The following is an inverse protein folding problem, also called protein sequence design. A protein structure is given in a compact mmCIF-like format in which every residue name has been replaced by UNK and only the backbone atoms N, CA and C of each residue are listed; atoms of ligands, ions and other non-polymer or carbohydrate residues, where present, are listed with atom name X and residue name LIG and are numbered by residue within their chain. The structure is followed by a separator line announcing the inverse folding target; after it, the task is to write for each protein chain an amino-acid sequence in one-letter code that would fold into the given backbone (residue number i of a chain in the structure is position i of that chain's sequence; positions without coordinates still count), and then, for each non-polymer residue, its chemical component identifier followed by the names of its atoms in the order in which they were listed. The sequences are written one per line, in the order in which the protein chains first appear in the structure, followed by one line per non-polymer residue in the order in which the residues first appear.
data_IF_163830162560
#
_entry.id   IF_163830162560
#
_cell.length_a   1.000
_cell.length_b   1.000
_cell.length_c   1.000
_cell.angle_alpha   90.00
_cell.angle_beta   90.00
_cell.angle_gamma   90.00
#
_symmetry.space_group_name_H-M   'P 1'
#
loop_
_entity.id
_entity.type
_entity.pdbx_description
1 polymer ?
#
# COMPACT_ATOMS: atom_id res chain seq x y z
N UNK A 1 19.73 -50.85 -3.02
CA UNK A 1 18.23 -49.91 -3.88
C UNK A 1 17.38 -49.35 -2.40
N UNK A 2 17.29 -50.07 -1.23
CA UNK A 2 16.48 -49.62 -0.54
C UNK A 2 16.47 -48.88 -0.22
N UNK A 3 17.81 -48.23 0.93
CA UNK A 3 17.44 -46.81 1.73
C UNK A 3 17.35 -45.51 0.52
N UNK A 4 17.34 -45.86 -0.52
CA UNK A 4 17.24 -44.56 -2.08
C UNK A 4 16.24 -44.02 -1.30
N UNK A 5 14.90 -45.34 -1.44
CA UNK A 5 13.53 -44.92 -1.93
C UNK A 5 13.35 -44.67 -0.85
N UNK A 6 13.53 -45.10 0.75
CA UNK A 6 12.72 -44.61 1.86
C UNK A 6 13.12 -43.08 2.09
N UNK A 7 14.59 -42.84 1.94
CA UNK A 7 14.76 -41.45 2.01
C UNK A 7 13.74 -40.58 1.42
N UNK A 8 13.58 -40.72 -0.41
CA UNK A 8 12.84 -40.22 -1.41
C UNK A 8 11.09 -40.11 -0.34
N UNK A 9 11.21 -40.86 0.04
CA UNK A 9 9.39 -40.92 0.53
C UNK A 9 9.85 -40.44 1.62
N UNK A 10 10.21 -40.49 2.14
CA UNK A 10 9.92 -39.38 3.76
C UNK A 10 10.53 -38.13 3.27
N UNK A 11 11.09 -37.51 2.49
CA UNK A 11 11.10 -35.98 2.18
C UNK A 11 9.72 -35.93 1.50
N UNK A 12 9.22 -36.91 0.74
CA UNK A 12 8.03 -36.38 0.22
C UNK A 12 6.55 -36.29 1.11
N UNK A 13 7.22 -37.38 2.04
CA UNK A 13 5.91 -37.28 3.08
C UNK A 13 5.92 -35.87 3.98
N UNK A 14 7.11 -35.61 4.37
CA UNK A 14 7.57 -33.97 5.35
C UNK A 14 6.78 -33.37 4.25
N UNK A 15 7.15 -32.61 3.10
CA UNK A 15 6.94 -31.92 2.19
C UNK A 15 5.25 -31.91 2.25
N UNK A 16 4.29 -33.07 2.05
CA UNK A 16 3.07 -32.90 1.74
C UNK A 16 2.52 -32.63 3.21
N UNK A 17 3.18 -33.30 4.52
CA UNK A 17 2.14 -32.82 5.72
C UNK A 17 3.01 -31.19 6.12
N UNK A 18 3.96 -30.48 5.58
CA UNK A 18 4.40 -29.25 6.12
C UNK A 18 3.81 -28.16 5.49
N UNK A 19 3.27 -28.32 3.92
CA UNK A 19 2.43 -27.87 2.82
C UNK A 19 1.47 -27.48 3.85
N UNK A 20 0.49 -28.01 4.12
CA UNK A 20 -1.14 -27.80 4.71
C UNK A 20 -1.29 -27.10 5.49
N UNK A 21 -0.22 -27.64 6.63
CA UNK A 21 -0.25 -26.72 7.96
C UNK A 21 0.13 -25.35 8.21
N UNK A 22 0.92 -25.09 7.07
CA UNK A 22 1.32 -23.52 6.86
C UNK A 22 0.29 -22.75 6.09
N UNK A 23 -0.23 -23.26 4.92
CA UNK A 23 -1.26 -22.67 4.12
C UNK A 23 -2.66 -22.05 5.28
N UNK A 24 -2.88 -23.04 6.56
CA UNK A 24 -4.10 -23.04 6.97
C UNK A 24 -3.30 -21.81 8.12
N UNK A 25 -2.36 -21.66 8.52
CA UNK A 25 -2.06 -20.95 9.25
C UNK A 25 -1.82 -19.63 9.13
N UNK A 26 -1.55 -19.41 7.55
CA UNK A 26 -1.34 -18.14 7.26
C UNK A 26 -2.91 -17.85 6.62
N UNK A 27 -3.78 -18.22 6.34
CA UNK A 27 -5.08 -18.46 6.23
C UNK A 27 -5.90 -17.81 7.46
N UNK A 28 -5.24 -18.37 8.91
CA UNK A 28 -6.02 -17.63 9.63
C UNK A 28 -5.73 -16.40 10.11
N UNK A 29 -4.44 -16.29 10.23
CA UNK A 29 -3.92 -14.65 10.13
C UNK A 29 -4.31 -14.05 9.16
N UNK A 30 -4.89 -13.89 8.08
CA UNK A 30 -5.26 -13.22 6.91
C UNK A 30 -6.42 -12.96 7.30
N UNK A 31 -7.38 -13.63 7.46
CA UNK A 31 -8.93 -13.74 8.37
C UNK A 31 -8.98 -12.59 9.63
N UNK A 32 -7.90 -12.98 10.86
CA UNK A 32 -8.31 -11.88 11.81
C UNK A 32 -7.51 -10.20 11.56
N UNK A 33 -6.46 -10.43 10.51
CA UNK A 33 -6.06 -9.19 10.00
C UNK A 33 -7.69 -8.19 9.08
N UNK A 34 -7.97 -9.40 8.56
CA UNK A 34 -9.20 -8.38 7.66
C UNK A 34 -10.34 -7.88 8.68
N UNK A 35 -10.64 -8.57 9.84
CA UNK A 35 -11.31 -8.51 10.76
C UNK A 35 -10.98 -7.09 11.48
N UNK A 36 -9.88 -7.20 12.05
CA UNK A 36 -8.94 -5.72 12.90
C UNK A 36 -9.36 -4.64 11.60
N UNK A 37 -8.80 -5.00 10.67
CA UNK A 37 -8.71 -3.32 9.96
C UNK A 37 -10.40 -3.20 9.41
N UNK A 38 -11.44 -3.99 9.54
CA UNK A 38 -12.90 -3.90 8.84
C UNK A 38 -13.41 -2.90 10.35
N UNK A 39 -13.08 -3.74 11.57
CA UNK A 39 -13.51 -3.02 12.97
C UNK A 39 -13.12 -1.58 12.74
N UNK A 40 -11.49 -1.31 12.29
CA UNK A 40 -10.99 -0.20 12.25
C UNK A 40 -11.09 1.39 11.80
N UNK A 41 -12.14 0.63 10.45
CA UNK A 41 -12.27 1.68 9.31
C UNK A 41 -13.46 2.21 9.97
N UNK A 42 -14.66 0.96 10.18
CA UNK A 42 -16.20 1.24 10.79
C UNK A 42 -16.07 2.44 12.09
N UNK A 43 -14.95 1.85 12.89
CA UNK A 43 -14.83 3.21 14.16
C UNK A 43 -14.28 4.54 13.32
N UNK A 44 -13.69 4.23 12.55
CA UNK A 44 -13.25 5.85 11.95
C UNK A 44 -14.29 6.46 11.08
N UNK A 45 -14.44 5.74 10.22
CA UNK A 45 -16.34 6.39 9.88
C UNK A 45 -16.90 6.81 10.54
N UNK A 46 -17.43 6.19 11.56
CA UNK A 46 -18.35 6.32 12.49
C UNK A 46 -17.91 7.73 13.53
N UNK A 47 -16.74 8.02 13.78
CA UNK A 47 -16.40 9.04 14.35
C UNK A 47 -16.30 10.14 13.23
N UNK A 48 -15.80 9.70 11.91
CA UNK A 48 -15.90 10.79 11.67
C UNK A 48 -17.37 11.52 10.66
N UNK A 49 -18.37 10.42 10.50
CA UNK A 49 -19.50 11.09 10.42
C UNK A 49 -20.03 11.76 12.06
N UNK A 50 -19.99 11.44 12.69
CA UNK A 50 -20.24 11.88 13.62
C UNK A 50 -19.61 13.74 14.34
N UNK A 51 -18.36 14.19 13.90
CA UNK A 51 -17.52 15.14 13.91
C UNK A 51 -18.01 15.86 12.83
N UNK A 52 -18.56 15.30 11.33
CA UNK A 52 -18.86 15.88 10.24
C UNK A 52 -19.73 16.45 9.51
N UNK A 53 -21.23 15.33 10.08
CA UNK A 53 -22.31 14.97 10.40
C UNK A 53 -22.47 14.37 8.03
N UNK A 54 -24.07 15.49 7.37
CA UNK A 54 -24.54 15.20 6.14
C UNK A 54 -23.75 16.08 5.26
N UNK A 55 -22.36 16.99 5.51
CA UNK A 55 -21.57 17.49 5.27
C UNK A 55 -20.34 16.70 4.54
N UNK A 56 -19.67 15.55 5.76
CA UNK A 56 -18.43 15.07 5.62
C UNK A 56 -18.50 13.70 4.48
N UNK A 57 -18.48 13.73 3.70
CA UNK A 57 -18.21 12.94 2.12
C UNK A 57 -17.00 11.66 3.20
N UNK A 58 -17.04 10.95 3.46
CA UNK A 58 -15.52 10.34 4.02
C UNK A 58 -15.49 9.36 2.69
N UNK A 59 -14.66 9.74 1.80
CA UNK A 59 -14.74 9.44 0.98
C UNK A 59 -13.74 8.43 0.74
N UNK A 60 -13.62 7.28 2.00
CA UNK A 60 -13.53 6.26 2.45
C UNK A 60 -12.68 4.94 1.66
N UNK A 61 -11.66 5.84 1.12
CA UNK A 61 -11.03 4.79 -0.53
C UNK A 61 -9.84 3.68 0.52
N UNK A 62 -10.11 2.61 0.80
CA UNK A 62 -9.56 1.50 1.26
C UNK A 62 -9.08 0.00 0.50
N UNK A 63 -8.42 -0.32 0.51
CA UNK A 63 -7.93 -1.59 0.19
C UNK A 63 -7.32 -2.31 1.05
N UNK A 64 -7.64 -3.38 1.10
CA UNK A 64 -7.04 -4.86 1.68
C UNK A 64 -6.39 -5.56 0.86
N UNK A 65 -4.88 -5.44 0.98
CA UNK A 65 -4.41 -6.33 0.28
C UNK A 65 -2.80 -6.71 0.21
N UNK A 66 -3.04 -8.23 -0.43
CA UNK A 66 -1.17 -8.32 0.29
C UNK A 66 -0.04 -7.91 -0.76
N UNK A 67 0.74 -7.30 -0.28
CA UNK A 67 1.20 -6.36 -1.57
C UNK A 67 2.73 -6.65 -1.41
N UNK A 68 3.29 -7.50 -0.38
CA UNK A 68 4.37 -8.51 0.23
C UNK A 68 4.88 -9.65 -0.12
N UNK A 69 3.39 -10.13 -0.51
CA UNK A 69 3.64 -11.85 -0.67
C UNK A 69 3.57 -12.29 0.49
N UNK A 70 3.04 -12.46 1.62
CA UNK A 70 3.24 -13.49 2.95
C UNK A 70 2.21 -13.55 3.32
N UNK A 71 1.01 -13.24 2.75
CA UNK A 71 -0.39 -13.84 3.06
C UNK A 71 -1.35 -13.13 4.09
N UNK A 72 -0.61 -12.01 4.99
CA UNK A 72 -1.59 -11.57 5.12
C UNK A 72 -1.41 -9.86 4.68
N UNK A 73 -2.39 -9.46 4.85
CA UNK A 73 -2.71 -8.29 3.61
C UNK A 73 -2.55 -7.41 4.59
N UNK A 74 -2.16 -6.02 4.11
CA UNK A 74 -1.79 -4.64 4.38
C UNK A 74 -3.09 -3.84 3.97
N UNK A 75 -3.60 -3.13 5.14
CA UNK A 75 -4.59 -1.90 4.94
C UNK A 75 -4.19 -1.03 4.30
N UNK A 76 -4.48 -0.26 3.04
CA UNK A 76 -4.26 1.19 2.35
C UNK A 76 -5.30 2.13 2.28
N UNK A 77 -5.07 3.00 3.23
CA UNK A 77 -5.87 4.13 2.91
C UNK A 77 -5.79 5.39 2.75
N UNK A 78 -6.93 6.11 2.24
CA UNK A 78 -6.75 7.54 1.84
C UNK A 78 -7.51 8.37 2.32
N UNK A 79 -7.96 9.80 2.83
CA UNK A 79 -8.61 10.64 3.19
C UNK A 79 -8.84 10.53 4.69
N UNK A 80 -8.13 10.02 4.99
CA UNK A 80 -8.09 9.80 6.85
C UNK A 80 -7.59 11.27 6.97
N UNK A 81 -8.25 12.52 7.70
CA UNK A 81 -7.87 13.65 7.90
C UNK A 81 -7.04 14.13 7.10
N UNK A 82 -7.36 13.91 6.12
CA UNK A 82 -6.52 14.80 4.83
C UNK A 82 -5.13 14.17 4.67
N UNK A 83 -4.78 12.44 5.17
CA UNK A 83 -3.92 12.08 5.21
C UNK A 83 -4.11 10.56 4.58
N UNK A 84 -3.24 9.50 3.67
CA UNK A 84 -2.93 8.52 3.69
C UNK A 84 -2.05 7.87 4.25
N UNK A 85 -2.44 6.53 4.69
CA UNK A 85 -1.39 5.66 5.45
C UNK A 85 -1.49 4.20 4.91
N UNK A 86 -0.30 3.58 5.24
CA UNK A 86 -0.23 2.49 5.06
C UNK A 86 -0.55 1.41 6.39
N UNK A 87 -1.02 0.51 6.88
CA UNK A 87 -1.06 -0.69 8.14
C UNK A 87 -0.77 -2.01 7.94
N UNK A 88 0.70 -2.59 8.60
CA UNK A 88 0.23 -4.13 8.69
C UNK A 88 -0.15 -4.66 9.73
N UNK A 89 -0.56 -6.12 9.89
CA UNK A 89 -0.79 -6.53 10.79
C UNK A 89 0.10 -7.04 12.01
N UNK A 90 0.19 -7.44 12.57
CA UNK A 90 1.30 -7.87 13.76
C UNK A 90 0.49 -9.06 14.50
N UNK A 91 0.54 -10.37 13.74
CA UNK A 91 -0.27 -11.43 14.39
C UNK A 91 0.29 -11.75 15.31
N UNK A 92 1.65 -11.91 15.66
CA UNK A 92 1.73 -12.34 17.24
C UNK A 92 1.15 -11.60 18.34
N UNK A 93 1.21 -10.12 18.30
CA UNK A 93 0.17 -9.20 19.44
C UNK A 93 -1.40 -9.24 19.05
N UNK A 94 -1.83 -9.69 17.82
CA UNK A 94 -3.10 -9.34 17.57
C UNK A 94 -3.48 -7.98 17.37
N UNK A 95 -2.60 -7.03 17.03
CA UNK A 95 -2.51 -5.77 16.31
C UNK A 95 -2.38 -4.91 15.47
N UNK A 96 -2.79 -4.07 14.57
CA UNK A 96 -2.42 -3.32 13.63
C UNK A 96 -1.29 -2.24 14.25
N UNK A 97 0.00 -1.97 12.80
CA UNK A 97 0.68 -1.16 13.57
C UNK A 97 0.64 -0.41 12.09
N UNK A 98 0.57 0.90 12.22
CA UNK A 98 1.30 1.59 11.12
C UNK A 98 2.62 1.67 10.84
N UNK A 99 2.53 1.28 9.57
CA UNK A 99 3.99 1.44 8.55
C UNK A 99 4.54 2.89 7.96
N UNK A 100 3.30 3.56 6.93
CA UNK A 100 3.79 5.02 6.30
C UNK A 100 2.28 5.73 6.72
N UNK A 101 2.88 7.17 6.33
CA UNK A 101 1.75 8.13 6.33
C UNK A 101 2.29 9.11 5.53
N UNK A 102 1.31 9.67 4.94
CA UNK A 102 1.71 10.76 3.82
C UNK A 102 0.47 11.94 3.89
N UNK A 103 1.08 12.91 4.41
CA UNK A 103 -0.03 14.03 4.29
C UNK A 103 -0.15 14.41 3.24
N UNK A 104 -1.44 14.77 3.03
CA UNK A 104 -2.25 15.03 1.80
C UNK A 104 -2.61 16.51 1.89
N UNK A 105 -1.87 17.64 0.98
CA UNK A 105 -2.07 18.81 0.57
C UNK A 105 -3.23 18.78 0.07
N UNK A 106 -4.60 19.23 0.52
CA UNK A 106 -6.12 19.25 -0.07
C UNK A 106 -5.91 19.89 -1.58
N UNK A 107 -6.22 19.54 -2.70
CA UNK A 107 -7.06 20.59 -3.65
C UNK A 107 -8.39 19.89 -3.55
N UNK A 108 -9.51 20.78 -3.35
CA UNK A 108 -11.19 20.37 -3.70
C UNK A 108 -11.41 20.04 -5.06
N UNK A 109 -10.02 19.89 -6.32
CA UNK A 109 -10.63 19.05 -7.49
C UNK A 109 -9.52 18.45 -8.11
N UNK A 110 -8.34 18.27 -7.30
CA UNK A 110 -7.45 16.63 -7.48
C UNK A 110 -7.49 16.10 -6.17
N UNK A 111 -8.17 15.07 -6.03
CA UNK A 111 -8.70 13.99 -4.47
C UNK A 111 -7.09 13.32 -4.70
N UNK A 112 -6.06 13.22 -3.62
CA UNK A 112 -5.05 12.34 -2.94
C UNK A 112 -5.27 11.32 -4.23
N UNK A 113 -4.53 9.94 -4.58
CA UNK A 113 -4.42 9.13 -4.99
C UNK A 113 -3.86 7.64 -4.24
N UNK A 114 -4.13 7.04 -3.87
CA UNK A 114 -3.24 5.47 -3.46
C UNK A 114 -3.20 4.76 -4.83
N UNK A 115 -1.76 4.12 -5.21
CA UNK A 115 -1.67 3.24 -6.06
C UNK A 115 -0.51 2.40 -5.89
N UNK A 116 -1.15 0.76 -5.92
CA UNK A 116 -0.09 0.15 -5.20
C UNK A 116 0.17 -1.84 -6.93
N UNK A 117 1.27 -2.09 -6.41
CA UNK A 117 1.24 -3.51 -7.56
C UNK A 117 1.81 -4.34 -6.48
N UNK A 118 0.79 -5.34 -6.17
CA UNK A 118 1.14 -6.45 -5.31
C UNK A 118 2.74 -7.85 -5.81
N UNK A 119 2.63 -7.12 -7.65
CA UNK A 119 3.42 -7.95 -8.45
C UNK A 119 5.15 -7.77 -8.31
N UNK A 120 4.43 -6.45 -7.82
CA UNK A 120 6.13 -5.22 -8.02
C UNK A 120 6.40 -4.96 -6.21
N UNK A 121 5.89 -5.41 -5.46
CA UNK A 121 5.81 -5.33 -3.80
C UNK A 121 5.75 -3.82 -3.86
N UNK A 122 5.11 -2.74 -4.25
CA UNK A 122 5.03 -1.30 -4.28
C UNK A 122 3.86 -0.44 -4.34
N UNK A 123 3.60 0.62 -3.21
CA UNK A 123 2.91 1.23 -3.12
C UNK A 123 3.32 3.00 -3.29
N UNK A 124 2.69 3.31 -4.10
CA UNK A 124 2.56 4.71 -4.62
C UNK A 124 2.03 5.63 -3.86
N UNK A 125 2.25 6.66 -3.05
CA UNK A 125 1.39 7.63 -2.52
C UNK A 125 1.16 9.14 -3.18
N UNK A 126 0.08 9.60 -3.68
CA UNK A 126 -0.06 10.80 -4.78
C UNK A 126 -0.23 11.88 -3.49
N UNK A 127 0.45 12.91 -3.75
CA UNK A 127 -0.14 14.19 -2.80
C UNK A 127 -0.15 14.99 -4.25
N UNK A 128 -1.65 16.39 -4.10
CA UNK A 128 -1.59 17.45 -5.24
C UNK A 128 -1.91 18.79 -4.41
N UNK A 129 -0.55 19.78 -4.87
CA UNK A 129 -1.16 20.99 -4.45
C UNK A 129 -1.26 22.14 -6.24
N UNK A 130 -1.36 23.31 -6.15
CA UNK A 130 -1.72 24.25 -7.05
C UNK A 130 -0.14 24.20 -7.91
N UNK A 131 0.52 23.99 -7.27
CA UNK A 131 2.01 24.07 -8.58
C UNK A 131 2.57 22.75 -9.10
N UNK A 132 1.93 21.65 -8.24
CA UNK A 132 2.83 20.09 -8.12
C UNK A 132 1.73 18.87 -8.17
N UNK A 133 2.11 18.10 -8.76
CA UNK A 133 1.97 16.50 -7.93
C UNK A 133 3.08 15.86 -7.87
N UNK A 134 3.20 15.23 -5.99
CA UNK A 134 4.43 14.59 -5.88
C UNK A 134 4.03 12.91 -5.93
N UNK A 135 4.72 12.29 -6.24
CA UNK A 135 4.64 10.55 -6.27
C UNK A 135 5.66 10.13 -5.51
N UNK A 136 5.23 9.25 -3.94
CA UNK A 136 5.98 8.85 -3.04
C UNK A 136 6.38 7.33 -3.80
N UNK A 137 6.88 6.86 -3.90
CA UNK A 137 6.98 5.66 -3.96
C UNK A 137 7.61 4.64 -3.36
N UNK A 138 7.27 3.61 -2.36
CA UNK A 138 7.54 2.97 -1.20
C UNK A 138 7.46 1.07 -1.89
N UNK A 139 8.60 0.31 -1.43
CA UNK A 139 8.48 -0.64 -1.83
C UNK A 139 8.72 -1.95 -0.90
N UNK A 140 8.39 -2.71 -0.70
CA UNK A 140 9.32 -3.86 0.27
C UNK A 140 10.25 -4.49 0.18
N UNK A 141 11.36 -4.62 1.88
CA UNK A 141 12.45 -5.35 1.41
C UNK A 141 11.64 -6.52 2.63
N UNK A 142 11.45 -7.26 2.56
CA UNK A 142 11.13 -8.10 3.44
C UNK A 142 9.91 -7.65 4.63
N UNK A 143 9.63 -7.66 5.26
CA UNK A 143 8.81 -7.22 6.10
C UNK A 143 8.75 -5.61 6.40
N UNK A 144 9.61 -4.62 5.54
CA UNK A 144 9.94 -3.09 6.19
C UNK A 144 9.68 -2.89 4.51
N UNK A 145 9.41 -1.71 4.71
CA UNK A 145 8.53 -1.11 3.74
C UNK A 145 9.98 0.55 3.51
N UNK A 146 10.26 0.53 2.53
CA UNK A 146 11.20 1.97 2.09
C UNK A 146 10.86 2.71 0.89
N UNK A 147 11.08 3.64 0.95
CA UNK A 147 11.43 4.52 -0.10
C UNK A 147 12.05 4.38 -0.83
N UNK A 148 11.51 4.01 -2.06
CA UNK A 148 12.19 3.84 -3.40
C UNK A 148 12.64 4.78 -4.20
N UNK A 149 10.99 6.27 -4.22
CA UNK A 149 11.71 7.19 -5.23
C UNK A 149 10.81 8.12 -4.57
N UNK A 150 10.86 9.50 -5.22
CA UNK A 150 10.29 11.03 -5.48
C UNK A 150 10.24 10.95 -6.83
N UNK A 151 8.89 11.29 -7.55
CA UNK A 151 8.75 12.02 -8.37
C UNK A 151 7.92 13.26 -8.27
N UNK A 152 8.32 14.46 -8.64
CA UNK A 152 7.34 15.79 -8.73
C UNK A 152 6.85 16.12 -9.81
N UNK A 153 5.80 15.97 -11.04
CA UNK A 153 5.63 16.97 -11.69
C UNK A 153 5.13 18.58 -11.41
N UNK A 154 6.01 19.67 -12.19
CA UNK A 154 6.05 20.84 -11.53
C UNK A 154 5.33 21.86 -12.99
N UNK A 155 4.05 22.00 -12.23
CA UNK A 155 3.44 23.21 -13.25
C UNK A 155 2.86 24.94 -13.35
N UNK A 156 3.62 24.64 -11.51
CA UNK A 156 3.41 26.38 -10.75
C UNK A 156 3.83 27.43 -11.75
N UNK A 157 3.67 28.35 -11.96
CA UNK A 157 4.03 29.26 -12.99
C UNK A 157 5.27 30.22 -11.84
N UNK A 158 5.73 30.00 -10.47
CA UNK A 158 6.04 30.28 -10.09
C UNK A 158 7.79 29.43 -9.64
N UNK A 159 7.81 28.09 -10.33
CA UNK A 159 8.92 27.33 -10.60
C UNK A 159 9.20 26.75 -11.53
N UNK A 160 10.43 26.26 -11.95
CA UNK A 160 10.99 25.60 -13.14
C UNK A 160 10.10 24.45 -13.66
N UNK A 161 9.20 24.83 -14.59
CA UNK A 161 8.33 23.74 -14.84
C UNK A 161 9.24 22.20 -15.32
N UNK A 162 8.77 21.26 -15.21
CA UNK A 162 8.72 19.68 -15.34
C UNK A 162 9.01 18.65 -14.69
N UNK A 163 9.87 17.45 -14.67
CA UNK A 163 9.87 16.63 -13.84
C UNK A 163 11.35 16.70 -12.85
N UNK A 164 10.50 16.57 -11.19
CA UNK A 164 11.87 16.01 -10.54
C UNK A 164 12.20 14.38 -10.21
N UNK A 165 12.89 13.97 -10.16
CA UNK A 165 13.08 12.93 -9.57
C UNK A 165 14.07 12.37 -8.63
N UNK A 166 14.12 12.22 -7.93
CA UNK A 166 14.81 12.20 -6.50
C UNK A 166 16.04 13.61 -6.42
N UNK A 167 14.85 14.75 -6.66
CA UNK A 167 15.63 15.46 -5.98
C UNK A 167 16.34 16.05 -7.55
N UNK A 168 16.15 15.66 -9.10
CA UNK A 168 17.47 15.89 -9.49
C UNK A 168 15.96 16.30 -11.18
N UNK A 169 16.55 17.43 -11.57
CA UNK A 169 14.87 17.49 -12.82
C UNK A 169 15.61 16.52 -14.15
N UNK A 170 14.89 15.97 -14.39
CA UNK A 170 14.61 14.87 -15.67
C UNK A 170 13.84 15.25 -16.74
N UNK A 171 14.37 14.84 -18.32
CA UNK A 171 13.25 15.57 -19.40
C UNK A 171 12.09 14.88 -19.06
N UNK A 172 11.46 15.96 -19.90
CA UNK A 172 9.39 15.63 -20.06
C UNK A 172 9.50 14.08 -20.65
N UNK A 173 9.89 13.74 -21.32
CA UNK A 173 9.60 12.33 -21.92
C UNK A 173 9.90 11.43 -20.60
N UNK A 174 11.28 11.16 -20.20
CA UNK A 174 11.57 10.90 -19.21
C UNK A 174 10.61 10.31 -17.88
N UNK A 175 9.95 11.45 -17.26
CA UNK A 175 8.47 12.06 -16.83
C UNK A 175 7.47 11.81 -16.67
N UNK A 176 7.06 11.67 -18.31
CA UNK A 176 6.10 11.25 -18.72
C UNK A 176 5.97 9.70 -18.43
N UNK A 177 6.95 8.99 -18.86
CA UNK A 177 7.27 7.75 -18.98
C UNK A 177 6.86 7.17 -17.37
N UNK A 178 7.60 7.86 -16.66
CA UNK A 178 7.19 7.46 -14.85
C UNK A 178 6.64 7.62 -14.06
N UNK A 179 5.15 8.77 -14.73
CA UNK A 179 3.84 8.97 -14.75
C UNK A 179 3.31 7.49 -15.04
N UNK A 180 3.20 7.87 -16.13
CA UNK A 180 2.50 6.72 -16.62
C UNK A 180 2.31 4.98 -16.55
N UNK A 181 3.81 4.79 -16.26
CA UNK A 181 4.27 3.27 -15.40
C UNK A 181 3.13 3.51 -13.88
N UNK A 182 2.97 4.76 -13.30
CA UNK A 182 2.33 4.61 -12.00
C UNK A 182 0.91 4.43 -12.16
N UNK A 183 0.71 4.92 -13.18
CA UNK A 183 -0.66 4.99 -13.06
C UNK A 183 -1.25 3.63 -13.77
N UNK A 184 -0.39 2.70 -14.37
CA UNK A 184 -0.88 1.21 -14.41
C UNK A 184 -0.74 0.66 -13.54
N UNK A 185 -0.59 0.88 -12.36
CA UNK A 185 -0.82 0.11 -10.99
C UNK A 185 -2.07 0.19 -10.45
N UNK A 186 -2.50 -0.32 -9.71
CA UNK A 186 -3.89 -0.62 -9.17
C UNK A 186 -3.99 0.44 -8.32
N UNK A 187 -5.00 1.07 -8.83
CA UNK A 187 -5.70 2.45 -8.60
C UNK A 187 -6.49 2.26 -7.16
N UNK A 188 -6.35 2.78 -6.01
CA UNK A 188 -7.64 3.19 -5.44
C UNK A 188 -8.64 3.89 -5.85
N UNK A 189 -9.86 3.67 -5.89
CA UNK A 189 -11.26 4.38 -6.38
C UNK A 189 -12.14 4.46 -5.34
#
# INVERSE_FOLDING_TARGET
MKKKILQILGITLCMALIFPVHVQAANKKSSEAKVCYTKFIKKKKAAYDAEYGEYGAWEGNYKIVDINGDKIPELLVVGLNGKSYIYTYKTQKNKMKKLKSQELLQMDSLRPRLYYSAQKHKVVLMSANPSSMTFVTYKYKGKKIKKESTLVNVFGKNYRRGYVYNGKYISSKLGKKKVNKILKYNKLQ
#
